data_IF_256051263990
#
_entry.id   IF_256051263990
#
_cell.length_a   1.000
_cell.length_b   1.000
_cell.length_c   1.000
_cell.angle_alpha   90.00
_cell.angle_beta   90.00
_cell.angle_gamma   90.00
#
_symmetry.space_group_name_H-M   'P 1'
#
loop_
_entity.id
_entity.type
_entity.pdbx_description
1 polymer ?
#
# COMPACT_ATOMS: atom_id res chain seq x y z
N UNK A 1 2.24 23.42 -8.50
CA UNK A 1 3.53 22.54 -8.43
C UNK A 1 3.43 21.42 -7.78
N UNK A 2 3.83 20.18 -7.98
CA UNK A 2 4.19 19.19 -6.88
C UNK A 2 5.66 19.40 -5.78
N UNK A 3 5.53 19.72 -4.40
CA UNK A 3 6.65 19.99 -3.19
C UNK A 3 7.69 19.17 -4.00
N UNK A 4 8.98 19.62 -3.70
CA UNK A 4 10.41 18.70 -4.31
C UNK A 4 10.43 17.43 -3.16
N UNK A 5 10.83 16.52 -3.98
CA UNK A 5 11.14 15.56 -2.61
C UNK A 5 12.38 15.42 -2.04
N UNK A 6 12.45 15.47 -0.94
CA UNK A 6 13.34 15.53 -0.02
C UNK A 6 14.61 14.39 -0.59
N UNK A 7 15.79 14.65 0.10
CA UNK A 7 17.12 14.11 -0.05
C UNK A 7 16.60 13.25 0.60
N UNK A 8 16.38 12.85 1.63
CA UNK A 8 15.97 11.86 2.34
C UNK A 8 14.37 10.92 2.35
N UNK A 9 13.94 11.18 1.53
CA UNK A 9 13.01 10.51 0.74
C UNK A 9 13.41 9.82 -0.43
N UNK A 10 14.19 10.33 -1.36
CA UNK A 10 14.93 9.86 -2.39
C UNK A 10 16.19 8.70 -1.89
N UNK A 11 16.94 9.24 -1.00
CA UNK A 11 17.74 8.14 -0.65
C UNK A 11 16.67 7.13 0.03
N UNK A 12 15.40 6.74 0.34
CA UNK A 12 15.14 5.67 1.46
C UNK A 12 13.76 5.32 0.05
N UNK A 13 13.60 5.47 -1.30
CA UNK A 13 12.94 5.06 -2.04
C UNK A 13 13.33 3.82 -2.28
N UNK A 14 11.60 2.82 -1.98
CA UNK A 14 12.37 1.53 -3.29
C UNK A 14 13.07 1.65 -4.32
N UNK A 15 13.63 0.80 -5.24
CA UNK A 15 14.56 0.98 -5.87
C UNK A 15 14.02 -0.08 -7.34
N UNK A 16 13.04 -0.94 -6.50
CA UNK A 16 12.27 -2.25 -7.35
C UNK A 16 10.56 -2.18 -6.84
N UNK A 17 9.67 -2.37 -8.16
CA UNK A 17 8.75 -2.86 -7.95
C UNK A 17 8.24 -3.23 -6.77
N UNK A 18 7.16 -3.21 -5.98
CA UNK A 18 6.69 -3.90 -4.87
C UNK A 18 5.72 -5.45 -5.99
N UNK A 19 6.65 -5.95 -6.69
CA UNK A 19 5.84 -7.88 -7.27
C UNK A 19 7.63 -8.16 -7.35
N UNK A 20 7.37 -9.65 -7.46
CA UNK A 20 8.27 -10.50 -7.70
C UNK A 20 8.47 -11.02 -9.11
N UNK A 21 7.94 -10.27 -10.21
CA UNK A 21 8.05 -10.71 -11.45
C UNK A 21 9.77 -9.87 -11.69
N UNK A 22 10.28 -11.31 -12.41
CA UNK A 22 11.68 -11.05 -13.05
C UNK A 22 12.46 -10.94 -11.78
N UNK A 23 12.39 -11.44 -10.55
CA UNK A 23 13.34 -11.40 -9.38
C UNK A 23 14.09 -12.34 -9.30
N UNK A 24 15.28 -12.55 -9.32
CA UNK A 24 16.02 -13.71 -9.43
C UNK A 24 15.99 -14.31 -7.75
N UNK A 25 15.81 -15.55 -7.16
CA UNK A 25 15.32 -15.77 -5.90
C UNK A 25 16.94 -15.93 -5.41
N UNK A 26 18.01 -16.65 -5.87
CA UNK A 26 18.82 -16.68 -5.79
C UNK A 26 19.92 -15.10 -5.04
N UNK A 27 19.39 -14.19 -5.88
CA UNK A 27 20.08 -13.16 -5.41
C UNK A 27 19.50 -12.50 -4.25
N UNK A 28 19.91 -12.42 -3.19
CA UNK A 28 19.77 -12.42 -1.22
C UNK A 28 19.42 -10.69 -1.32
N UNK A 29 19.95 -9.77 -2.56
CA UNK A 29 20.03 -8.49 -2.01
C UNK A 29 18.74 -8.17 -2.79
N UNK A 30 18.77 -8.77 -4.31
CA UNK A 30 17.61 -8.23 -4.85
C UNK A 30 16.26 -8.84 -4.41
N UNK A 31 16.00 -9.91 -3.79
CA UNK A 31 14.94 -10.73 -3.15
C UNK A 31 14.66 -9.76 -1.99
N UNK A 32 15.74 -8.79 -1.03
CA UNK A 32 15.20 -8.34 0.34
C UNK A 32 14.62 -7.07 -0.26
N UNK A 33 14.95 -6.08 -1.40
CA UNK A 33 14.55 -5.11 -1.65
C UNK A 33 13.61 -5.13 -2.35
N UNK A 34 12.56 -6.19 -2.44
CA UNK A 34 11.08 -6.64 -3.65
C UNK A 34 10.33 -6.57 -2.06
N UNK A 35 10.81 -7.74 -0.58
CA UNK A 35 10.27 -7.56 0.05
C UNK A 35 9.76 -6.05 0.81
N UNK A 36 10.55 -5.65 0.90
CA UNK A 36 10.85 -4.38 1.75
C UNK A 36 9.81 -3.39 0.65
N UNK A 37 10.19 -3.08 -0.47
CA UNK A 37 9.15 -2.75 -1.81
C UNK A 37 7.53 -3.06 -1.27
N UNK A 38 7.06 -4.36 -1.12
CA UNK A 38 6.12 -5.33 -0.77
C UNK A 38 5.61 -4.53 0.67
N UNK A 39 6.11 -4.27 1.88
CA UNK A 39 6.13 -3.95 2.76
C UNK A 39 6.20 -2.71 2.74
N UNK A 40 6.46 -1.76 2.35
CA UNK A 40 6.39 -0.43 2.37
C UNK A 40 4.96 -0.19 1.50
N UNK A 41 4.32 -0.34 0.26
CA UNK A 41 3.30 -0.35 0.03
C UNK A 41 2.24 -0.81 0.82
N UNK A 42 2.00 -1.88 1.24
CA UNK A 42 0.89 -2.37 2.20
C UNK A 42 1.20 -1.12 3.27
N UNK A 43 2.12 -0.17 3.62
CA UNK A 43 2.30 0.60 4.79
C UNK A 43 1.41 2.18 4.06
N UNK A 44 1.92 2.50 2.80
CA UNK A 44 1.46 3.16 1.79
C UNK A 44 -0.56 3.26 1.96
N UNK A 45 -0.86 2.24 1.87
CA UNK A 45 -2.21 1.82 1.68
C UNK A 45 -2.73 2.00 3.31
N UNK A 46 -2.25 1.53 4.03
CA UNK A 46 -2.60 2.07 5.67
C UNK A 46 -2.95 3.02 6.14
N UNK A 47 -1.71 4.12 5.51
CA UNK A 47 -1.45 5.48 5.53
C UNK A 47 -2.43 6.05 5.38
N UNK A 48 -3.23 5.69 3.67
CA UNK A 48 -4.02 6.55 2.89
C UNK A 48 -5.50 6.51 4.01
N UNK A 49 -5.65 4.99 4.38
CA UNK A 49 -6.90 4.65 4.75
C UNK A 49 -7.03 5.68 6.24
N UNK A 50 -5.97 5.99 6.61
CA UNK A 50 -5.55 6.54 7.62
C UNK A 50 -5.92 8.12 7.45
N UNK A 51 -5.33 8.55 6.57
CA UNK A 51 -5.44 10.22 6.11
C UNK A 51 -7.01 10.29 5.22
N UNK A 52 -7.48 9.37 4.91
CA UNK A 52 -8.81 9.82 4.56
C UNK A 52 -10.01 9.44 5.51
N UNK A 53 -9.56 8.67 7.13
CA UNK A 53 -10.31 8.55 8.05
C UNK A 53 -9.99 9.90 8.63
N UNK A 54 -9.25 10.38 9.16
CA UNK A 54 -8.77 12.10 9.90
C UNK A 54 -9.73 12.91 8.74
N UNK A 55 -9.74 13.06 7.44
CA UNK A 55 -10.60 13.61 6.55
C UNK A 55 -12.25 13.67 6.93
N UNK A 56 -12.74 12.44 7.06
CA UNK A 56 -13.75 11.67 7.39
C UNK A 56 -14.38 12.21 8.76
N UNK A 57 -13.69 12.71 9.69
CA UNK A 57 -13.94 12.93 10.72
C UNK A 57 -13.98 14.46 11.11
N UNK A 58 -13.07 15.22 9.86
CA UNK A 58 -13.27 16.67 9.97
C UNK A 58 -14.59 17.17 9.16
N UNK A 59 -15.32 15.99 7.93
CA UNK A 59 -16.57 16.18 7.69
C UNK A 59 -17.60 16.03 8.94
N UNK A 60 -17.82 14.95 8.95
CA UNK A 60 -18.36 15.06 10.39
C UNK A 60 -18.82 16.35 11.81
N UNK A 61 -17.83 16.17 12.21
CA UNK A 61 -17.20 17.90 13.03
C UNK A 61 -18.14 18.93 12.27
N UNK A 62 -17.78 19.39 10.70
CA UNK A 62 -18.41 20.53 10.06
C UNK A 62 -19.55 20.43 9.66
N UNK A 63 -20.43 19.22 9.17
CA UNK A 63 -21.53 19.36 9.16
C UNK A 63 -22.78 18.93 9.58
N UNK A 64 -22.04 18.27 11.29
CA UNK A 64 -23.25 18.27 12.43
C UNK A 64 -24.13 17.25 11.51
N UNK A 65 -25.42 17.44 11.98
CA UNK A 65 -26.48 16.56 11.58
C UNK A 65 -26.57 15.72 9.87
N UNK A 66 -25.90 17.00 9.10
CA UNK A 66 -26.16 16.83 7.63
C UNK A 66 -24.76 15.91 7.19
N UNK A 67 -24.23 15.17 8.23
CA UNK A 67 -22.89 14.83 7.42
C UNK A 67 -23.50 13.09 6.52
N UNK A 68 -24.30 12.67 7.05
CA UNK A 68 -25.06 11.46 6.18
C UNK A 68 -25.13 12.02 4.54
N UNK A 69 -25.61 13.43 4.04
CA UNK A 69 -25.26 13.56 3.06
C UNK A 69 -24.07 13.92 2.51
N UNK A 70 -23.44 14.56 3.36
CA UNK A 70 -22.25 15.73 2.91
C UNK A 70 -20.87 14.55 2.55
N UNK A 71 -20.85 13.64 3.73
CA UNK A 71 -19.68 13.11 3.86
C UNK A 71 -19.85 11.86 3.28
N UNK A 72 -20.76 11.88 2.67
CA UNK A 72 -20.58 10.33 1.67
C UNK A 72 -19.53 9.35 0.75
N UNK A 73 -18.93 10.65 0.05
CA UNK A 73 -18.11 10.12 -0.70
C UNK A 73 -16.75 9.52 -0.06
N UNK A 74 -16.26 10.77 0.87
CA UNK A 74 -15.50 10.08 2.01
C UNK A 74 -15.95 8.85 2.79
N UNK A 75 -16.86 8.89 3.04
CA UNK A 75 -17.45 7.26 3.92
C UNK A 75 -17.12 6.24 2.66
N UNK A 76 -17.51 6.09 1.73
CA UNK A 76 -17.61 5.22 0.33
C UNK A 76 -15.46 5.40 0.19
N UNK A 77 -15.15 5.71 -0.14
CA UNK A 77 -13.38 5.83 -0.40
C UNK A 77 -12.71 5.33 1.00
N UNK A 78 -13.24 5.79 2.28
CA UNK A 78 -13.02 5.13 3.60
C UNK A 78 -13.18 3.42 3.35
N UNK A 79 -14.04 2.97 3.28
CA UNK A 79 -14.25 1.50 2.85
C UNK A 79 -13.98 0.73 1.83
N UNK A 80 -13.67 1.54 0.79
CA UNK A 80 -12.91 0.54 0.08
C UNK A 80 -11.53 0.51 0.00
N UNK A 81 -10.48 1.60 1.05
CA UNK A 81 -9.11 1.56 1.53
C UNK A 81 -9.30 0.35 2.94
N UNK A 82 -9.86 0.77 3.52
CA UNK A 82 -10.06 -0.52 4.46
C UNK A 82 -9.86 -2.01 4.12
N UNK A 83 -10.51 -2.46 2.66
CA UNK A 83 -10.19 -3.65 2.51
C UNK A 83 -8.62 -3.91 2.44
N UNK A 84 -7.68 -3.32 1.73
CA UNK A 84 -6.41 -3.15 1.58
C UNK A 84 -5.60 -2.39 2.75
N UNK A 85 -5.78 -1.69 3.98
CA UNK A 85 -5.13 -0.92 4.92
C UNK A 85 -4.33 -2.03 6.39
N UNK A 86 -4.98 -3.37 5.76
CA UNK A 86 -4.05 -4.76 6.56
C UNK A 86 -3.39 -4.80 5.86
N UNK A 87 -2.62 -4.79 6.78
CA UNK A 87 -0.58 -5.49 6.53
C UNK A 87 -0.75 -7.07 6.57
N UNK A 88 -0.67 -7.49 5.36
CA UNK A 88 -0.49 -8.99 5.32
C UNK A 88 0.68 -9.41 5.31
N UNK A 89 1.98 -8.95 4.93
CA UNK A 89 2.86 -9.02 4.73
C UNK A 89 3.17 -9.92 3.59
N UNK A 90 5.00 -10.56 2.92
CA UNK A 90 5.49 -11.19 2.16
C UNK A 90 5.00 -12.58 1.52
N UNK A 91 5.32 -12.81 2.92
CA UNK A 91 5.39 -14.46 3.00
C UNK A 91 4.33 -14.96 1.90
N UNK A 92 3.41 -14.63 2.23
CA UNK A 92 1.91 -15.60 1.41
C UNK A 92 1.84 -14.83 -0.30
N UNK A 93 2.29 -13.86 -0.24
CA UNK A 93 2.70 -13.48 -1.54
C UNK A 93 4.18 -14.29 -2.62
N UNK A 94 4.81 -14.56 -1.86
CA UNK A 94 6.34 -15.00 -1.83
C UNK A 94 6.10 -16.30 -2.25
N UNK A 95 5.15 -17.07 -1.71
CA UNK A 95 5.57 -18.94 -1.84
C UNK A 95 4.10 -19.11 -2.81
N UNK A 96 3.27 -18.23 -3.01
CA UNK A 96 1.94 -18.46 -4.15
C UNK A 96 2.86 -17.96 -5.58
N UNK A 97 3.82 -17.15 -5.54
CA UNK A 97 4.67 -16.90 -6.79
C UNK A 97 5.51 -17.86 -7.10
N UNK A 98 6.01 -18.67 -5.90
CA UNK A 98 7.22 -19.31 -6.15
C UNK A 98 6.21 -20.73 -6.83
N UNK A 99 5.25 -20.78 -6.02
CA UNK A 99 4.45 -22.44 -6.34
C UNK A 99 3.56 -22.16 -8.07
N UNK A 100 3.62 -20.93 -8.44
CA UNK A 100 2.77 -20.75 -9.41
C UNK A 100 3.90 -20.92 -10.80
N UNK A 101 5.13 -20.57 -10.52
CA UNK A 101 6.07 -20.19 -11.14
C UNK A 101 6.83 -21.70 -11.61
N UNK A 102 6.80 -22.49 -10.52
CA UNK A 102 7.09 -24.29 -10.56
C UNK A 102 6.08 -24.73 -11.23
N UNK A 103 4.50 -24.29 -11.37
CA UNK A 103 3.37 -25.11 -11.72
C UNK A 103 3.81 -24.45 -13.99
N UNK A 104 4.21 -23.70 -13.48
CA UNK A 104 4.62 -23.14 -15.61
C UNK A 104 5.35 -23.89 -16.30
N UNK A 105 6.39 -24.36 -15.50
CA UNK A 105 7.96 -25.06 -15.69
C UNK A 105 7.46 -26.48 -15.88
N UNK A 106 6.11 -26.51 -15.79
CA UNK A 106 5.67 -28.37 -16.28
C UNK A 106 4.91 -27.96 -17.10
#
# INVERSE_FOLDING_TARGET
MPTPESAAFLAKKPTVPPSYDGVDFEDTVALHNVRDAIIREQWVRSMMARLVGEELGKCYRREGVNHLEKCGALRDRYFELLKEAKIKGYLFQEKNYVSKNASSTS
#
